data_IF_984491393039
#
_entry.id   IF_984491393039
#
_cell.length_a   1.000
_cell.length_b   1.000
_cell.length_c   1.000
_cell.angle_alpha   90.00
_cell.angle_beta   90.00
_cell.angle_gamma   90.00
#
_symmetry.space_group_name_H-M   'P 1'
#
loop_
_entity.id
_entity.type
_entity.pdbx_description
1 polymer ?
#
# COMPACT_ATOMS: atom_id res chain seq x y z
N UNK A 1 -17.15 -0.72 -3.00
CA UNK A 1 -16.34 0.40 -2.31
C UNK A 1 -14.71 0.92 -2.67
N UNK A 2 -14.53 2.19 -3.20
CA UNK A 2 -13.12 2.62 -3.60
C UNK A 2 -12.10 2.88 -2.45
N UNK A 3 -11.57 1.97 -1.58
CA UNK A 3 -10.84 1.99 -0.57
C UNK A 3 -9.90 3.19 -0.97
N UNK A 4 -9.73 4.07 -0.60
CA UNK A 4 -8.37 5.34 -1.45
C UNK A 4 -7.93 5.50 0.73
N UNK A 5 -6.91 5.28 0.31
CA UNK A 5 -6.39 5.55 1.92
C UNK A 5 -6.37 6.71 2.14
N UNK A 6 -7.34 7.40 3.30
CA UNK A 6 -7.97 8.84 3.19
C UNK A 6 -6.24 9.43 3.44
N UNK A 7 -5.04 9.09 4.25
CA UNK A 7 -3.71 9.53 4.28
C UNK A 7 -2.55 8.29 4.54
N UNK A 8 -1.32 8.49 3.47
CA UNK A 8 -0.89 7.95 3.94
C UNK A 8 -0.37 6.77 5.08
N UNK A 9 -0.66 6.90 6.08
CA UNK A 9 -0.69 6.58 7.54
C UNK A 9 -1.99 5.51 7.72
N UNK A 10 -2.74 5.76 7.25
CA UNK A 10 -3.96 4.68 7.15
C UNK A 10 -3.55 3.72 5.95
N UNK A 11 -2.64 3.72 5.21
CA UNK A 11 -1.95 1.80 4.61
C UNK A 11 -1.03 1.00 5.09
N UNK A 12 -0.08 1.94 6.60
CA UNK A 12 0.79 1.57 7.15
C UNK A 12 0.32 0.03 7.64
N UNK A 13 -0.94 0.23 8.11
CA UNK A 13 -1.69 -1.07 8.93
C UNK A 13 -1.71 -2.30 7.79
N UNK A 14 -2.32 -2.03 6.95
CA UNK A 14 -2.87 -2.99 6.07
C UNK A 14 -2.13 -3.32 5.43
N UNK A 15 -0.40 -2.94 5.10
CA UNK A 15 0.45 -3.08 4.45
C UNK A 15 1.12 -4.20 5.54
N UNK A 16 1.24 -3.57 6.44
CA UNK A 16 2.10 -4.13 7.49
C UNK A 16 1.01 -5.69 7.66
N UNK A 17 0.47 -5.97 8.13
CA UNK A 17 -0.14 -6.82 7.89
C UNK A 17 -0.15 -8.08 7.21
N UNK A 18 -0.07 -7.55 5.56
CA UNK A 18 0.34 -8.38 4.60
C UNK A 18 1.74 -8.83 4.33
N UNK A 19 2.49 -7.82 4.96
CA UNK A 19 4.17 -8.44 5.10
C UNK A 19 4.22 -9.87 5.91
N UNK A 20 3.88 -9.87 7.29
CA UNK A 20 3.44 -10.46 8.01
C UNK A 20 2.97 -12.07 7.11
N UNK A 21 1.87 -11.59 6.70
CA UNK A 21 1.13 -12.94 5.94
C UNK A 21 2.10 -13.46 5.20
N UNK A 22 2.55 -12.81 4.27
CA UNK A 22 3.35 -13.44 2.96
C UNK A 22 4.83 -13.77 3.67
N UNK A 23 5.14 -13.53 5.27
CA UNK A 23 6.50 -14.29 5.75
C UNK A 23 5.93 -15.52 6.20
N UNK A 24 4.83 -15.79 6.39
CA UNK A 24 4.13 -17.00 6.86
C UNK A 24 3.86 -18.25 6.01
N UNK A 25 3.72 -17.60 4.81
CA UNK A 25 3.16 -18.31 3.56
C UNK A 25 4.82 -18.51 2.94
N UNK A 26 6.11 -17.50 3.16
CA UNK A 26 7.35 -17.82 2.84
C UNK A 26 8.00 -19.16 3.21
N UNK A 27 6.97 -19.73 4.40
CA UNK A 27 7.64 -21.21 4.75
C UNK A 27 7.11 -22.15 4.56
N UNK A 28 5.52 -21.95 3.76
CA UNK A 28 4.59 -23.09 3.04
C UNK A 28 5.32 -23.37 1.45
N UNK A 29 5.42 -24.85 1.14
CA UNK A 29 5.94 -24.97 -0.50
C UNK A 29 5.29 -24.49 -1.34
N UNK A 30 3.63 -24.23 -1.19
CA UNK A 30 2.75 -24.01 -2.11
C UNK A 30 2.82 -22.59 -2.09
N UNK A 31 2.77 -21.84 -0.81
CA UNK A 31 2.52 -20.60 -0.90
C UNK A 31 3.41 -19.35 -0.96
N UNK A 32 4.60 -19.78 -1.70
CA UNK A 32 5.55 -18.69 -2.43
C UNK A 32 5.12 -17.77 -3.07
N UNK A 33 4.44 -18.29 -4.32
CA UNK A 33 3.83 -17.46 -5.17
C UNK A 33 2.87 -16.83 -4.54
N UNK A 34 2.26 -17.25 -3.78
CA UNK A 34 1.01 -15.95 -2.97
C UNK A 34 1.77 -14.97 -2.18
N UNK A 35 2.76 -15.13 -1.78
CA UNK A 35 3.93 -14.51 -0.68
C UNK A 35 4.66 -13.56 -1.93
N UNK A 36 4.86 -13.84 -3.28
CA UNK A 36 5.43 -12.62 -3.54
C UNK A 36 4.36 -12.18 -4.01
N UNK A 37 2.98 -12.13 -4.62
CA UNK A 37 2.18 -11.20 -4.99
C UNK A 37 2.08 -10.45 -4.08
N UNK A 38 1.59 -10.91 -2.71
CA UNK A 38 1.60 -9.96 -1.50
C UNK A 38 2.60 -9.05 -1.04
N UNK A 39 3.24 -9.49 -1.53
CA UNK A 39 5.50 -8.42 -1.88
C UNK A 39 4.58 -7.02 -2.84
N UNK A 40 4.62 -7.78 -4.07
CA UNK A 40 4.10 -7.02 -4.84
C UNK A 40 3.18 -6.09 -4.52
N UNK A 41 1.92 -5.87 -4.47
CA UNK A 41 0.67 -5.64 -3.56
C UNK A 41 1.07 -4.49 -2.59
N UNK A 42 1.78 -4.63 -1.49
CA UNK A 42 2.36 -4.16 -0.97
C UNK A 42 3.12 -2.97 -1.23
N UNK A 43 4.13 -3.33 -1.65
CA UNK A 43 5.10 -1.82 -2.84
C UNK A 43 3.73 -1.03 -3.14
N UNK A 44 3.24 -1.61 -4.12
CA UNK A 44 2.24 -0.62 -4.92
C UNK A 44 1.33 0.14 -4.20
N UNK A 45 0.77 -0.47 -3.09
CA UNK A 45 0.44 0.29 -1.86
C UNK A 45 0.95 1.54 -1.43
N UNK A 46 2.31 1.16 -0.89
CA UNK A 46 3.14 2.04 -0.30
C UNK A 46 3.33 3.57 -1.68
N UNK A 47 3.45 2.64 -2.71
CA UNK A 47 3.93 4.20 -4.05
C UNK A 47 2.39 4.58 -3.89
N UNK A 48 1.19 4.25 -3.92
CA UNK A 48 0.12 4.75 -4.05
C UNK A 48 -0.31 5.48 -2.86
N UNK A 49 0.13 5.27 -1.41
CA UNK A 49 -0.41 6.27 -0.79
C UNK A 49 0.40 7.38 -0.24
N UNK A 50 1.42 7.26 -1.19
CA UNK A 50 2.64 8.02 -0.62
C UNK A 50 1.91 9.13 -2.12
N UNK A 51 1.72 8.84 -3.67
CA UNK A 51 1.39 9.58 -4.24
C UNK A 51 -0.04 10.34 -4.00
N UNK A 52 -0.78 9.96 -3.28
CA UNK A 52 -1.71 10.68 -2.54
C UNK A 52 -1.69 11.94 -2.28
N UNK A 53 -0.35 11.87 -1.50
CA UNK A 53 -0.14 13.15 -1.29
C UNK A 53 0.45 14.21 -1.81
N UNK A 54 0.81 14.12 -3.00
CA UNK A 54 1.35 14.97 -4.27
C UNK A 54 -0.04 15.65 -5.15
N UNK A 55 -0.81 14.72 -4.97
CA UNK A 55 -2.56 15.34 -5.58
C UNK A 55 -2.87 16.69 -4.85
N UNK A 56 -2.71 16.36 -3.31
CA UNK A 56 -3.58 17.48 -2.60
C UNK A 56 -3.18 18.67 -2.04
N UNK A 57 -1.46 18.62 -3.04
CA UNK A 57 -0.81 19.88 -2.99
C UNK A 57 -0.44 21.00 -3.57
N UNK A 58 -1.46 20.61 -5.13
CA UNK A 58 -1.79 21.46 -6.42
C UNK A 58 -2.85 22.75 -6.47
N UNK A 59 -3.95 22.09 -5.75
CA UNK A 59 -5.08 22.83 -5.44
C UNK A 59 -5.48 24.43 -5.08
N UNK A 60 -4.34 24.73 -4.36
CA UNK A 60 -4.42 25.86 -3.55
C UNK A 60 -3.14 27.05 -3.98
N UNK A 61 -2.99 27.14 -5.06
CA UNK A 61 -1.98 28.59 -6.16
C UNK A 61 -2.64 29.03 -6.74
N UNK A 62 -3.99 29.37 -7.06
CA UNK A 62 -4.18 30.18 -7.85
C UNK A 62 -5.35 31.49 -7.87
N UNK A 63 -5.56 32.16 -6.67
CA UNK A 63 -5.86 33.45 -7.02
C UNK A 63 -5.37 34.60 -5.61
N UNK A 64 -4.40 35.09 -5.99
CA UNK A 64 -4.11 36.53 -5.49
C UNK A 64 -4.36 37.42 -6.88
#
# INVERSE_FOLDING_TARGET
MRNYYATPADAIRPIAAVLEAAQYLFNDEYGKDLAHDLIAWAQETAVRATHTRAKSGEADNGKA
#
